data_IF_591397069034
#
_entry.id   IF_591397069034
#
_cell.length_a   1.000
_cell.length_b   1.000
_cell.length_c   1.000
_cell.angle_alpha   90.00
_cell.angle_beta   90.00
_cell.angle_gamma   90.00
#
_symmetry.space_group_name_H-M   'P 1'
#
loop_
_entity.id
_entity.type
_entity.pdbx_description
1 polymer ?
#
# COMPACT_ATOMS: atom_id res chain seq x y z
N UNK A 1 16.97 0.29 -17.06
CA UNK A 1 16.17 1.37 -16.07
C UNK A 1 17.47 2.14 -15.14
N UNK A 2 17.00 3.14 -15.06
CA UNK A 2 18.20 4.45 -14.70
C UNK A 2 18.16 4.55 -13.23
N UNK A 3 19.43 4.09 -12.60
CA UNK A 3 19.67 3.80 -10.91
C UNK A 3 19.48 5.39 -10.25
N UNK A 4 18.43 5.45 -9.27
CA UNK A 4 18.14 6.08 -8.77
C UNK A 4 19.34 6.84 -7.55
N UNK A 5 19.07 8.43 -8.11
CA UNK A 5 20.08 9.35 -6.99
C UNK A 5 20.05 8.94 -5.53
N UNK A 6 21.34 8.92 -4.99
CA UNK A 6 21.13 8.65 -3.13
C UNK A 6 20.33 9.68 -2.72
N UNK A 7 20.34 11.26 -3.52
CA UNK A 7 19.00 11.51 -2.90
C UNK A 7 17.62 11.39 -3.22
N UNK A 8 17.23 10.89 -4.13
CA UNK A 8 16.13 10.35 -4.59
C UNK A 8 15.59 8.84 -3.51
N UNK A 9 16.57 8.22 -3.40
CA UNK A 9 16.34 7.12 -2.75
C UNK A 9 15.86 7.68 -0.73
N UNK A 10 16.86 8.18 -0.76
CA UNK A 10 16.59 9.32 0.59
C UNK A 10 15.47 9.34 0.94
N UNK A 11 15.05 10.92 -0.18
CA UNK A 11 13.53 11.39 -0.16
C UNK A 11 12.39 9.97 -0.34
N UNK A 12 12.41 9.27 -0.82
CA UNK A 12 11.50 8.43 -0.90
C UNK A 12 11.55 7.35 0.34
N UNK A 13 12.78 7.31 0.85
CA UNK A 13 13.04 6.37 2.18
C UNK A 13 12.12 7.69 3.88
N UNK A 14 12.11 9.13 3.19
CA UNK A 14 11.75 9.35 4.39
C UNK A 14 9.92 9.60 4.10
N UNK A 15 9.44 9.93 3.46
CA UNK A 15 8.25 9.90 2.80
C UNK A 15 7.61 8.48 3.19
N UNK A 16 8.21 7.27 2.79
CA UNK A 16 7.81 5.56 3.37
C UNK A 16 7.84 6.06 4.42
N UNK A 17 8.47 6.35 5.36
CA UNK A 17 8.75 6.48 6.88
C UNK A 17 7.55 7.38 7.69
N UNK A 18 7.53 8.49 7.04
CA UNK A 18 6.56 9.35 7.77
C UNK A 18 4.75 8.81 7.01
N UNK A 19 4.83 8.64 5.91
CA UNK A 19 3.57 7.53 5.34
C UNK A 19 3.17 7.00 6.55
N UNK A 20 4.09 5.56 7.09
CA UNK A 20 3.66 4.47 7.40
C UNK A 20 3.57 4.62 9.08
N UNK A 21 4.05 6.08 9.61
CA UNK A 21 4.14 6.62 10.92
C UNK A 21 2.47 7.14 10.88
N UNK A 22 1.75 8.13 10.27
CA UNK A 22 0.36 8.52 9.90
C UNK A 22 -0.18 7.20 9.83
N UNK A 23 -0.43 6.28 8.94
CA UNK A 23 -0.81 5.35 9.06
C UNK A 23 -1.31 4.26 10.29
N UNK A 24 -0.34 3.94 10.78
CA UNK A 24 0.20 3.53 12.16
C UNK A 24 -0.74 4.58 13.17
N UNK A 25 -1.33 5.57 13.61
CA UNK A 25 -1.42 6.37 14.34
C UNK A 25 -3.35 6.06 13.82
N UNK A 26 -3.57 6.13 12.37
CA UNK A 26 -5.05 5.96 11.95
C UNK A 26 -5.32 4.69 12.50
N UNK A 27 -4.65 3.66 12.10
CA UNK A 27 -4.97 2.24 12.46
C UNK A 27 -4.97 1.89 13.72
N UNK A 28 -4.07 2.72 14.96
CA UNK A 28 -4.44 2.75 16.10
C UNK A 28 -6.06 3.42 16.77
N UNK A 29 -5.92 4.59 16.01
CA UNK A 29 -7.87 5.46 16.48
C UNK A 29 -8.28 4.43 16.00
N UNK A 30 -8.71 4.06 14.68
CA UNK A 30 -10.01 3.24 14.42
C UNK A 30 -10.10 2.14 15.35
N UNK A 31 -9.16 0.90 15.68
CA UNK A 31 -8.99 0.26 16.70
C UNK A 31 -10.06 0.48 17.56
N UNK A 32 -10.18 1.51 18.24
CA UNK A 32 -10.78 2.31 19.52
C UNK A 32 -12.34 2.12 19.03
N UNK A 33 -12.72 1.84 18.18
CA UNK A 33 -14.01 1.84 17.82
C UNK A 33 -15.46 3.10 18.55
N UNK A 34 -14.60 3.76 17.89
CA UNK A 34 -15.64 5.04 17.51
C UNK A 34 -16.19 5.41 16.33
N UNK A 35 -15.38 5.36 15.21
CA UNK A 35 -15.76 4.95 13.92
C UNK A 35 -16.09 4.39 13.51
N UNK A 36 -17.37 4.33 12.23
CA UNK A 36 -17.81 2.93 11.77
C UNK A 36 -17.71 1.47 11.36
N UNK A 37 -16.04 1.92 11.21
CA UNK A 37 -15.24 0.68 10.93
C UNK A 37 -13.77 0.64 11.91
N UNK A 38 -13.60 -0.47 12.36
CA UNK A 38 -12.26 -0.48 13.10
C UNK A 38 -10.58 -0.87 12.83
N UNK A 39 -10.83 -0.46 10.78
CA UNK A 39 -9.47 -0.81 10.15
C UNK A 39 -9.76 0.74 9.28
N UNK A 40 -8.26 1.36 9.04
CA UNK A 40 -8.11 2.43 8.09
C UNK A 40 -8.79 1.85 6.56
N UNK A 41 -10.02 2.48 6.35
CA UNK A 41 -10.26 2.32 4.81
C UNK A 41 -9.35 2.84 3.60
N UNK A 42 -8.14 3.50 3.87
CA UNK A 42 -7.60 3.42 2.96
C UNK A 42 -6.07 2.37 2.85
N UNK A 43 -5.95 1.90 1.36
CA UNK A 43 -4.91 0.79 1.26
C UNK A 43 -3.90 1.64 0.52
N UNK A 44 -2.74 1.21 1.57
CA UNK A 44 -1.12 1.73 0.66
C UNK A 44 -0.81 0.83 -0.40
N UNK A 45 -0.27 1.34 -1.59
CA UNK A 45 0.37 0.82 -2.44
C UNK A 45 1.48 1.62 -3.48
N UNK A 46 2.90 0.90 -3.18
CA UNK A 46 3.91 1.25 -4.10
C UNK A 46 4.00 1.34 -5.24
N UNK A 47 3.11 -0.05 -5.70
CA UNK A 47 3.17 -0.23 -7.18
C UNK A 47 1.79 0.54 -8.01
N UNK A 48 1.78 0.28 -9.13
CA UNK A 48 0.74 -0.56 -10.16
C UNK A 48 0.11 -1.13 -10.05
N UNK A 49 0.64 -2.59 -9.75
CA UNK A 49 0.02 -4.08 -9.59
C UNK A 49 -0.71 -3.69 -8.03
N UNK A 50 0.23 -3.06 -7.06
CA UNK A 50 -0.58 -2.91 -5.84
C UNK A 50 -1.55 -2.32 -5.42
N UNK A 51 -1.85 -1.21 -6.67
CA UNK A 51 -2.93 -0.42 -6.91
C UNK A 51 -4.24 -1.28 -6.94
N UNK A 52 -4.23 -1.94 -8.14
CA UNK A 52 -4.73 -2.35 -9.11
C UNK A 52 -5.64 -3.44 -7.93
N UNK A 53 -4.83 -4.45 -6.98
CA UNK A 53 -5.16 -5.15 -6.22
C UNK A 53 -5.84 -5.09 -5.03
N UNK A 54 -5.57 -3.87 -4.29
CA UNK A 54 -6.28 -2.45 -3.23
C UNK A 54 -7.36 -2.12 -3.83
N UNK A 55 -8.06 -1.86 -4.84
CA UNK A 55 -9.03 -1.66 -5.19
C UNK A 55 -10.16 -2.92 -5.45
N UNK A 56 -9.73 -3.63 -6.52
CA UNK A 56 -10.73 -5.15 -7.05
C UNK A 56 -10.81 -6.01 -5.65
N UNK A 57 -9.82 -5.78 -4.97
CA UNK A 57 -9.88 -6.80 -3.49
C UNK A 57 -11.53 -6.27 -2.99
N UNK A 58 -12.01 -5.29 -3.14
CA UNK A 58 -13.54 -5.50 -2.89
C UNK A 58 -14.84 -6.03 -3.82
N UNK A 59 -14.39 -6.72 -4.73
CA UNK A 59 -15.24 -7.61 -5.34
C UNK A 59 -14.88 -8.73 -5.78
N UNK A 60 -13.78 -9.02 -5.37
CA UNK A 60 -12.62 -10.36 -5.27
C UNK A 60 -12.10 -10.42 -4.64
N UNK A 61 -12.09 -10.96 -3.23
CA UNK A 61 -10.98 -10.67 -1.49
C UNK A 61 -9.85 -11.64 -1.93
N UNK A 62 -10.56 -12.95 -3.40
CA UNK A 62 -9.53 -13.97 -2.91
C UNK A 62 -8.58 -13.67 -3.84
N UNK A 63 -8.18 -12.21 -4.67
CA UNK A 63 -7.19 -12.22 -4.94
C UNK A 63 -5.92 -11.44 -4.08
N UNK A 64 -6.19 -10.82 -3.15
CA UNK A 64 -5.77 -10.28 -1.96
C UNK A 64 -4.47 -11.55 -1.41
N UNK A 65 -2.85 -11.32 -1.65
CA UNK A 65 -2.16 -12.05 -0.69
C UNK A 65 -2.21 -13.62 -1.82
N UNK A 66 -2.53 -13.72 -2.95
CA UNK A 66 -2.55 -14.19 -3.54
C UNK A 66 -1.24 -14.74 -5.02
N UNK A 67 -0.72 -13.07 -4.55
CA UNK A 67 0.41 -13.40 -5.40
C UNK A 67 0.30 -12.89 -6.83
N UNK A 68 -0.89 -11.88 -7.08
CA UNK A 68 -1.32 -11.26 -8.63
C UNK A 68 -0.23 -10.53 -8.87
N UNK A 69 -0.26 -9.34 -8.07
CA UNK A 69 0.48 -8.58 -8.08
C UNK A 69 1.83 -8.95 -8.81
N UNK A 70 2.51 -9.82 -8.56
CA UNK A 70 4.26 -10.62 -9.29
C UNK A 70 3.92 -10.88 -10.19
N UNK A 71 2.47 -11.34 -10.70
CA UNK A 71 1.75 -11.94 -12.33
C UNK A 71 1.66 -10.63 -12.86
N UNK A 72 1.09 -9.81 -12.16
CA UNK A 72 1.04 -8.29 -13.38
C UNK A 72 2.45 -7.95 -13.52
N UNK A 73 3.87 -7.95 -12.74
CA UNK A 73 4.73 -6.81 -12.64
C UNK A 73 5.82 -8.18 -13.67
N UNK A 74 5.97 -9.28 -13.57
CA UNK A 74 6.21 -9.95 -14.77
C UNK A 74 6.02 -9.97 -16.10
N UNK A 75 4.37 -9.39 -16.26
CA UNK A 75 3.62 -9.32 -17.70
C UNK A 75 4.23 -8.27 -18.17
N UNK A 76 4.42 -7.03 -17.35
CA UNK A 76 4.65 -5.54 -17.99
C UNK A 76 6.18 -5.59 -18.14
N UNK A 77 6.86 -6.28 -17.35
CA UNK A 77 8.55 -6.11 -18.00
C UNK A 77 8.63 -6.89 -19.00
#
# INVERSE_FOLDING_TARGET
MTQQSPAMQEYFARFKKDCYEAFAIATTARAKGYDPENEVSVTLAETLAERVIGLISVIAPQIKGAGVEKRIEALEA
#
